data_IF_613658416648
#
_entry.id   IF_613658416648
#
_cell.length_a   1.000
_cell.length_b   1.000
_cell.length_c   1.000
_cell.angle_alpha   90.00
_cell.angle_beta   90.00
_cell.angle_gamma   90.00
#
_symmetry.space_group_name_H-M   'P 1'
#
loop_
_entity.id
_entity.type
_entity.pdbx_description
1 polymer ?
#
# COMPACT_ATOMS: atom_id res chain seq x y z
N UNK A 1 -7.51 -2.75 23.56
CA UNK A 1 -6.11 -3.73 23.09
C UNK A 1 -4.88 -2.75 23.16
N UNK A 2 -4.16 -2.99 23.75
CA UNK A 2 -2.40 -2.36 23.59
C UNK A 2 -1.80 -2.74 22.02
N UNK A 3 -1.27 -1.15 21.49
CA UNK A 3 -0.38 -1.13 20.72
C UNK A 3 0.78 -1.51 20.81
N UNK A 4 1.06 -1.98 21.87
CA UNK A 4 2.46 -2.83 22.52
C UNK A 4 2.08 -4.32 22.34
N UNK A 5 0.93 -4.60 21.95
CA UNK A 5 0.74 -6.18 22.25
C UNK A 5 0.78 -6.64 20.75
N UNK A 6 1.37 -5.78 19.85
CA UNK A 6 2.37 -5.87 18.22
C UNK A 6 3.26 -5.64 18.48
N UNK A 7 4.14 -5.94 19.14
CA UNK A 7 5.34 -5.31 18.83
C UNK A 7 5.89 -6.52 19.13
N UNK A 8 7.24 -7.07 18.32
CA UNK A 8 8.57 -7.31 18.21
C UNK A 8 10.00 -7.04 17.86
N UNK A 9 10.77 -7.58 18.00
CA UNK A 9 12.25 -6.82 18.11
C UNK A 9 12.49 -6.59 16.42
N UNK A 10 13.03 -6.00 15.37
CA UNK A 10 13.31 -6.14 14.60
C UNK A 10 14.30 -5.70 14.48
N UNK A 11 15.26 -6.38 13.68
CA UNK A 11 17.21 -5.82 13.21
C UNK A 11 16.95 -5.22 12.13
N UNK A 12 17.53 -4.16 12.63
CA UNK A 12 17.62 -3.00 11.80
C UNK A 12 18.28 -3.24 9.80
N UNK A 13 19.36 -4.07 10.05
CA UNK A 13 19.74 -4.50 9.13
C UNK A 13 18.86 -5.44 7.91
N UNK A 14 17.81 -6.35 8.72
CA UNK A 14 16.63 -6.78 7.82
C UNK A 14 15.93 -5.86 7.15
N UNK A 15 15.79 -4.81 7.24
CA UNK A 15 14.96 -3.19 6.54
C UNK A 15 15.88 -3.51 5.06
N UNK A 16 14.79 -4.12 4.01
CA UNK A 16 15.14 -3.95 2.46
C UNK A 16 15.56 -2.35 2.00
N UNK A 17 16.77 -2.57 1.62
CA UNK A 17 17.08 -0.96 0.48
C UNK A 17 17.17 -1.26 -0.45
N UNK A 18 16.98 -2.53 -1.11
CA UNK A 18 17.02 -2.42 -2.46
C UNK A 18 16.20 -3.82 -2.77
N UNK A 19 15.48 -3.73 -3.82
CA UNK A 19 14.62 -5.13 -4.55
C UNK A 19 14.69 -6.25 -4.89
N UNK A 20 14.97 -6.99 -5.29
CA UNK A 20 15.16 -8.86 -5.72
C UNK A 20 14.90 -7.95 -7.01
N UNK A 21 16.19 -9.16 -7.52
CA UNK A 21 15.52 -9.36 -9.28
C UNK A 21 16.55 -10.43 -9.73
N UNK A 22 15.36 -11.34 -10.06
CA UNK A 22 14.02 -11.31 -10.80
C UNK A 22 13.00 -11.03 -9.55
N UNK A 23 12.21 -10.11 -9.89
CA UNK A 23 10.83 -9.78 -8.50
C UNK A 23 10.28 -10.85 -8.08
N UNK A 24 10.20 -11.82 -8.82
CA UNK A 24 9.99 -13.28 -7.81
C UNK A 24 10.51 -13.89 -7.66
N UNK A 25 11.68 -13.76 -7.77
CA UNK A 25 13.16 -14.58 -6.70
C UNK A 25 13.18 -14.18 -5.49
N UNK A 26 12.53 -12.93 -4.64
CA UNK A 26 12.41 -12.92 -3.18
C UNK A 26 11.66 -14.13 -2.57
N UNK A 27 12.00 -14.59 -1.42
CA UNK A 27 11.56 -15.46 -0.55
C UNK A 27 10.09 -15.26 -0.29
N UNK A 28 9.87 -16.33 -0.03
CA UNK A 28 8.06 -16.57 0.73
C UNK A 28 7.87 -17.44 1.56
N UNK A 29 7.42 -16.72 2.98
CA UNK A 29 6.92 -17.08 3.88
C UNK A 29 5.52 -17.68 3.36
N UNK A 30 5.23 -18.93 3.30
CA UNK A 30 3.83 -19.68 3.99
C UNK A 30 3.19 -19.61 4.81
N UNK A 31 2.14 -19.44 5.34
CA UNK A 31 1.39 -19.84 6.91
C UNK A 31 0.18 -19.69 6.68
N UNK A 32 -0.05 -21.56 7.71
CA UNK A 32 -1.46 -21.57 7.68
C UNK A 32 -1.99 -20.84 9.01
N UNK A 33 -2.84 -19.95 8.47
CA UNK A 33 -3.81 -19.05 9.36
C UNK A 33 -4.57 -19.90 11.07
N UNK A 34 -4.81 -20.49 10.18
CA UNK A 34 -5.64 -21.93 11.25
C UNK A 34 -4.70 -22.32 12.31
N UNK A 35 -3.67 -23.14 11.83
CA UNK A 35 -2.63 -23.88 12.53
C UNK A 35 -1.26 -23.25 13.03
N UNK A 36 -1.23 -22.10 12.25
CA UNK A 36 0.19 -21.95 12.19
C UNK A 36 1.35 -22.44 11.88
N UNK A 37 1.31 -23.13 11.00
CA UNK A 37 2.06 -24.25 10.10
C UNK A 37 2.76 -23.14 9.13
N UNK A 38 4.02 -23.26 9.01
CA UNK A 38 4.98 -22.34 8.44
C UNK A 38 5.72 -23.30 7.45
N UNK A 39 5.96 -22.81 5.83
CA UNK A 39 6.58 -23.64 5.02
C UNK A 39 7.90 -22.13 4.66
N UNK A 40 9.04 -22.88 4.11
CA UNK A 40 9.77 -21.40 2.77
C UNK A 40 9.56 -21.76 1.94
N UNK A 41 9.79 -20.89 0.73
CA UNK A 41 9.67 -21.19 -0.67
C UNK A 41 10.36 -19.67 -1.05
N UNK A 42 10.20 -19.51 -2.30
CA UNK A 42 10.36 -18.06 -2.86
C UNK A 42 9.00 -17.94 -3.24
N UNK A 43 8.88 -16.65 -4.33
CA UNK A 43 7.73 -15.94 -4.88
C UNK A 43 7.29 -16.74 -5.62
N UNK A 44 8.04 -17.27 -6.65
CA UNK A 44 7.94 -17.70 -7.77
C UNK A 44 7.22 -19.17 -7.37
N UNK A 45 7.10 -20.06 -6.04
CA UNK A 45 6.70 -20.93 -5.89
C UNK A 45 5.30 -20.42 -5.38
N UNK A 46 4.65 -19.47 -5.47
CA UNK A 46 3.14 -19.19 -5.12
C UNK A 46 2.10 -19.59 -5.76
N UNK A 47 2.34 -19.78 -7.42
CA UNK A 47 1.54 -21.23 -8.41
C UNK A 47 1.06 -22.16 -7.48
N UNK A 48 2.41 -22.83 -6.75
CA UNK A 48 1.87 -24.58 -6.05
C UNK A 48 0.49 -24.20 -4.79
N UNK A 49 0.14 -22.68 -4.13
CA UNK A 49 -0.62 -22.72 -3.55
C UNK A 49 -1.99 -22.03 -3.88
N UNK A 50 -1.76 -21.92 -5.19
CA UNK A 50 -3.03 -21.51 -6.05
C UNK A 50 -4.14 -22.80 -7.06
N UNK A 51 -5.26 -22.72 -6.78
CA UNK A 51 -6.24 -23.54 -7.53
C UNK A 51 -6.80 -22.87 -8.86
N UNK A 52 -7.11 -23.62 -9.91
CA UNK A 52 -8.13 -23.52 -10.54
C UNK A 52 -9.26 -22.92 -10.41
N UNK A 53 -9.85 -21.62 -10.59
CA UNK A 53 -10.86 -20.75 -10.20
C UNK A 53 -10.49 -20.12 -8.59
N UNK A 54 -9.60 -20.13 -8.15
CA UNK A 54 -8.81 -18.60 -7.36
C UNK A 54 -9.09 -17.38 -8.24
N UNK A 55 -9.38 -16.37 -7.09
CA UNK A 55 -9.38 -15.18 -7.50
C UNK A 55 -8.54 -14.25 -7.03
N UNK A 56 -7.46 -13.68 -7.53
CA UNK A 56 -6.73 -12.53 -6.98
C UNK A 56 -7.14 -11.53 -7.33
N UNK A 57 -6.91 -10.75 -6.10
CA UNK A 57 -7.33 -9.33 -6.31
C UNK A 57 -6.25 -8.54 -5.88
N UNK A 58 -5.65 -7.34 -7.28
CA UNK A 58 -4.64 -6.95 -7.17
C UNK A 58 -5.06 -5.34 -7.08
N UNK A 59 -4.45 -4.69 -6.34
CA UNK A 59 -4.47 -3.21 -6.41
C UNK A 59 -3.84 -2.42 -7.43
N UNK A 60 -3.92 -1.81 -8.50
CA UNK A 60 -3.90 -1.54 -10.00
C UNK A 60 -3.04 0.09 -10.25
N UNK A 61 -3.16 0.65 -8.73
CA UNK A 61 -2.36 2.13 -8.17
C UNK A 61 -1.18 2.41 -9.29
N UNK A 62 -0.79 3.30 -9.70
CA UNK A 62 0.27 4.00 -10.04
C UNK A 62 0.99 4.87 -9.52
N UNK A 63 2.19 4.64 -8.61
CA UNK A 63 2.49 6.20 -7.91
C UNK A 63 3.15 7.00 -8.74
N UNK A 64 2.64 8.73 -8.51
CA UNK A 64 3.05 9.67 -8.97
C UNK A 64 4.15 10.76 -8.73
N UNK A 65 5.15 10.91 -9.51
CA UNK A 65 6.16 11.73 -8.70
C UNK A 65 5.50 12.86 -7.60
N UNK A 66 5.54 12.33 -6.78
CA UNK A 66 4.76 13.13 -6.06
C UNK A 66 5.45 13.69 -5.03
N UNK A 67 6.76 14.07 -5.06
CA UNK A 67 7.36 15.01 -4.41
C UNK A 67 8.15 15.91 -4.51
N UNK A 68 8.02 16.93 -4.89
CA UNK A 68 8.20 18.68 -5.58
C UNK A 68 9.68 19.46 -4.55
N UNK A 69 10.56 19.40 -5.67
CA UNK A 69 11.34 20.92 -4.80
C UNK A 69 11.19 22.07 -5.21
N UNK A 70 11.15 23.43 -4.43
CA UNK A 70 11.25 24.80 -5.56
C UNK A 70 11.09 25.77 -3.94
N UNK A 71 11.33 26.72 -4.42
CA UNK A 71 11.59 27.81 -3.75
C UNK A 71 10.73 29.13 -3.62
N UNK A 72 10.72 29.50 -2.23
CA UNK A 72 9.82 30.86 -2.10
C UNK A 72 10.50 32.05 -3.00
N UNK A 73 9.44 32.82 -2.85
CA UNK A 73 10.21 34.76 -3.72
C UNK A 73 11.49 34.81 -2.35
N UNK A 74 11.62 34.34 -0.82
CA UNK A 74 12.33 34.88 -0.14
C UNK A 74 13.94 33.86 -0.82
N UNK A 75 14.21 33.13 -1.97
CA UNK A 75 15.16 32.32 -2.23
C UNK A 75 15.31 31.16 -1.20
N UNK A 76 14.22 30.91 -0.07
CA UNK A 76 14.85 29.71 0.47
C UNK A 76 14.01 28.17 0.33
N UNK A 77 14.65 27.11 -0.08
CA UNK A 77 14.33 26.16 -0.75
C UNK A 77 13.19 25.53 0.18
N UNK A 78 12.36 24.75 -0.21
CA UNK A 78 11.16 23.81 0.02
C UNK A 78 10.66 22.28 -0.67
N UNK A 79 10.23 21.85 0.06
CA UNK A 79 9.91 20.41 -0.17
C UNK A 79 8.32 20.82 -0.22
N UNK A 80 7.74 20.17 -1.38
CA UNK A 80 6.10 20.25 -1.22
C UNK A 80 5.63 18.52 -1.41
N UNK A 81 5.21 17.81 -1.12
CA UNK A 81 4.29 16.50 -1.00
C UNK A 81 3.17 16.24 -0.86
N UNK A 82 2.84 16.25 -2.61
CA UNK A 82 1.46 15.72 -3.24
C UNK A 82 0.74 14.12 -2.15
N UNK A 83 -0.52 14.91 -1.66
CA UNK A 83 -1.15 13.93 -0.94
C UNK A 83 -2.21 13.49 -1.44
N UNK A 84 -3.28 14.33 -1.65
CA UNK A 84 -4.66 14.17 -2.41
C UNK A 84 -4.95 15.00 -3.47
N UNK A 85 -5.33 14.96 -4.77
CA UNK A 85 -5.90 15.74 -5.06
C UNK A 85 -7.37 15.96 -4.97
N UNK A 86 -7.75 17.35 -5.07
CA UNK A 86 -9.06 17.85 -4.55
C UNK A 86 -9.94 18.44 -5.76
N UNK A 87 -8.95 18.97 -6.87
CA UNK A 87 -10.06 19.59 -7.72
C UNK A 87 -8.90 19.53 -9.19
N UNK A 88 -8.78 19.89 -10.03
CA UNK A 88 -7.68 20.37 -11.37
C UNK A 88 -6.39 20.79 -10.65
N UNK A 89 -6.73 22.12 -9.88
CA UNK A 89 -5.23 22.65 -9.34
C UNK A 89 -5.01 22.78 -8.17
N UNK A 90 -5.82 22.25 -7.18
CA UNK A 90 -5.87 22.09 -5.14
C UNK A 90 -5.50 20.53 -5.26
N UNK A 91 -4.35 20.77 -4.51
CA UNK A 91 -3.68 19.63 -3.62
C UNK A 91 -3.73 20.00 -2.09
N UNK A 92 -3.83 18.76 -1.28
CA UNK A 92 -3.43 18.63 0.35
C UNK A 92 -1.93 17.98 -0.04
N UNK A 93 -1.37 19.20 0.50
CA UNK A 93 0.14 18.75 0.85
C UNK A 93 1.00 18.14 1.86
N UNK A 94 1.84 17.25 1.94
CA UNK A 94 2.58 18.31 2.96
C UNK A 94 3.99 19.02 2.41
N UNK A 95 4.69 19.86 3.95
CA UNK A 95 5.60 20.99 2.96
C UNK A 95 6.52 20.75 3.84
N UNK A 96 8.25 21.21 3.38
CA UNK A 96 8.82 20.86 4.23
C UNK A 96 9.88 22.28 4.12
N UNK A 97 10.48 23.50 4.76
CA UNK A 97 9.86 23.48 6.62
C UNK A 97 8.88 23.55 6.90
N UNK A 98 8.05 23.44 7.46
CA UNK A 98 6.14 23.62 7.61
C UNK A 98 6.28 24.81 8.17
N UNK A 99 6.74 25.04 9.20
CA UNK A 99 6.77 26.58 10.06
C UNK A 99 6.59 27.68 8.71
N UNK A 100 7.41 27.50 7.99
CA UNK A 100 7.99 28.79 7.02
C UNK A 100 6.83 29.16 6.11
N UNK A 101 5.62 27.88 5.83
CA UNK A 101 4.70 28.04 4.53
C UNK A 101 2.96 27.92 5.09
N UNK A 102 2.74 29.41 5.52
CA UNK A 102 1.55 29.80 6.09
C UNK A 102 0.53 30.50 4.21
N UNK A 103 -0.09 30.47 4.70
CA UNK A 103 -1.45 30.97 4.32
C UNK A 103 -0.93 32.04 3.16
N UNK A 104 -0.84 32.08 1.57
CA UNK A 104 -0.59 32.99 1.09
C UNK A 104 1.16 33.13 0.46
N UNK A 105 1.64 32.23 1.19
CA UNK A 105 3.12 31.81 0.87
C UNK A 105 3.27 31.08 -0.47
N UNK A 106 4.29 31.51 -1.36
CA UNK A 106 4.18 31.28 -3.21
C UNK A 106 5.90 30.15 -3.14
N UNK A 107 5.14 29.67 -3.60
CA UNK A 107 6.19 28.81 -4.33
C UNK A 107 6.14 28.38 -5.97
N UNK A 108 7.62 28.44 -6.38
CA UNK A 108 8.23 28.39 -7.49
C UNK A 108 9.14 26.90 -7.78
N UNK A 109 8.56 26.10 -8.89
CA UNK A 109 9.25 25.11 -9.03
C UNK A 109 9.65 24.90 -10.30
N UNK A 110 9.51 25.76 -11.49
CA UNK A 110 9.68 25.84 -12.57
C UNK A 110 9.27 27.18 -13.02
N UNK A 111 9.70 27.79 -14.31
CA UNK A 111 8.93 28.58 -15.18
C UNK A 111 7.52 28.29 -15.29
N UNK A 112 7.67 27.14 -15.43
CA UNK A 112 5.85 26.56 -16.18
C UNK A 112 5.06 25.65 -14.61
N UNK A 113 5.49 25.53 -13.33
CA UNK A 113 4.59 25.47 -11.95
C UNK A 113 5.09 26.14 -10.95
N UNK A 114 4.25 26.53 -10.28
CA UNK A 114 4.28 27.52 -9.30
C UNK A 114 2.94 26.92 -8.07
N UNK A 115 3.13 27.16 -7.01
CA UNK A 115 1.27 27.39 -6.31
C UNK A 115 1.70 28.15 -4.89
N UNK A 116 0.70 28.21 -4.54
CA UNK A 116 0.16 28.95 -3.20
C UNK A 116 -0.69 28.23 -2.62
N UNK A 117 -0.06 28.65 -0.97
CA UNK A 117 -0.74 28.21 0.28
C UNK A 117 -2.02 28.73 0.13
N UNK A 118 -3.12 27.84 0.15
CA UNK A 118 -4.34 28.72 0.27
C UNK A 118 -5.38 28.06 1.72
N UNK A 119 -4.84 27.15 2.35
CA UNK A 119 -5.40 26.95 3.66
C UNK A 119 -4.44 25.81 4.43
N UNK A 120 -4.48 25.32 5.49
CA UNK A 120 -4.36 24.31 6.74
C UNK A 120 -5.51 22.87 6.60
N UNK A 121 -4.74 21.99 6.71
CA UNK A 121 -4.96 20.69 6.82
C UNK A 121 -5.14 20.15 8.40
N UNK A 122 -6.09 19.53 8.78
CA UNK A 122 -6.16 18.91 10.29
C UNK A 122 -5.12 18.37 10.71
N UNK A 123 -4.27 17.83 10.05
CA UNK A 123 -3.42 16.36 10.28
C UNK A 123 -2.03 17.31 10.28
N UNK A 124 -1.81 19.12 10.04
CA UNK A 124 -0.71 19.77 9.71
C UNK A 124 0.02 19.85 8.52
N UNK A 125 -0.60 19.52 7.32
CA UNK A 125 -0.38 19.68 5.96
C UNK A 125 -0.73 20.95 5.99
N UNK A 126 -0.78 21.04 4.62
CA UNK A 126 -1.54 22.51 3.39
C UNK A 126 -2.82 22.20 2.41
N UNK A 127 -2.98 23.07 2.17
CA UNK A 127 -3.98 22.98 1.13
C UNK A 127 -3.31 23.93 0.14
N UNK A 128 -2.91 23.76 -1.53
CA UNK A 128 -2.12 24.46 -2.38
C UNK A 128 -3.08 24.65 -3.35
N UNK A 129 -3.03 25.72 -4.28
CA UNK A 129 -3.23 25.84 -5.30
C UNK A 129 -2.12 26.08 -6.49
N UNK A 130 -2.32 25.07 -7.85
CA UNK A 130 -0.94 25.11 -8.60
C UNK A 130 -1.32 26.44 -9.85
N UNK A 131 -0.39 26.84 -10.35
CA UNK A 131 -0.63 27.55 -11.21
C UNK A 131 0.64 26.80 -12.40
N UNK A 132 0.08 26.83 -13.66
CA UNK A 132 0.79 25.77 -14.35
C UNK A 132 0.45 25.95 -16.08
N UNK A 133 1.48 25.70 -16.95
CA UNK A 133 0.90 25.87 -18.70
C UNK A 133 1.15 24.11 -18.81
N UNK A 134 0.39 23.67 -19.51
CA UNK A 134 0.42 22.56 -19.83
C UNK A 134 -0.48 21.12 -18.93
N UNK A 135 -0.16 20.15 -19.53
CA UNK A 135 -0.45 18.93 -18.85
C UNK A 135 0.55 18.86 -17.23
N UNK A 136 -0.70 19.04 -16.49
CA UNK A 136 0.17 19.06 -14.97
C UNK A 136 0.55 17.73 -14.93
N UNK A 137 0.29 16.43 -15.06
CA UNK A 137 0.89 15.33 -15.33
C UNK A 137 2.35 15.04 -15.91
N UNK A 138 2.13 15.50 -17.08
CA UNK A 138 3.34 15.80 -17.66
C UNK A 138 4.35 17.02 -17.06
N UNK A 139 4.46 17.92 -16.33
CA UNK A 139 5.17 18.49 -15.76
C UNK A 139 5.65 18.04 -14.19
N UNK A 140 4.69 17.43 -13.83
CA UNK A 140 5.49 16.48 -12.20
C UNK A 140 5.88 15.36 -12.71
N UNK A 141 5.88 14.32 -13.95
CA UNK A 141 6.70 13.24 -14.98
C UNK A 141 8.50 14.02 -14.63
N UNK A 142 8.14 15.42 -15.22
CA UNK A 142 9.84 15.57 -15.44
C UNK A 142 10.41 16.62 -14.08
N UNK A 143 9.46 17.37 -13.58
CA UNK A 143 10.15 18.31 -12.12
C UNK A 143 10.06 16.80 -10.80
N UNK A 144 9.15 16.12 -10.94
CA UNK A 144 9.14 15.32 -9.20
C UNK A 144 9.59 14.60 -9.09
N UNK A 145 9.64 13.75 -8.12
CA UNK A 145 10.35 12.60 -7.56
C UNK A 145 9.55 11.62 -7.21
N UNK A 146 9.69 10.62 -7.56
CA UNK A 146 8.82 9.13 -6.72
C UNK A 146 9.38 8.93 -5.49
N UNK A 147 8.68 9.49 -4.78
CA UNK A 147 8.46 8.92 -3.21
C UNK A 147 8.58 7.51 -2.83
N UNK A 148 9.65 7.53 -2.13
CA UNK A 148 10.05 5.92 -1.48
C UNK A 148 9.92 6.49 0.20
N UNK A 149 9.21 4.72 0.64
CA UNK A 149 9.19 5.21 2.27
C UNK A 149 10.54 5.48 2.90
N UNK A 150 10.11 6.39 4.41
CA UNK A 150 11.30 7.08 4.77
C UNK A 150 12.33 6.38 5.12
N UNK A 151 12.06 4.20 5.66
CA UNK A 151 13.21 3.65 5.91
C UNK A 151 13.87 2.97 4.78
N UNK A 152 13.81 3.36 3.64
CA UNK A 152 14.34 3.29 2.32
C UNK A 152 14.92 3.98 2.07
N UNK A 153 16.34 4.59 2.71
CA UNK A 153 17.53 5.57 2.49
C UNK A 153 18.60 5.70 0.88
N UNK A 154 18.65 4.03 0.72
CA UNK A 154 19.85 3.85 -0.45
C UNK A 154 18.59 4.50 -1.81
N UNK A 155 19.44 5.07 -2.93
CA UNK A 155 18.78 5.72 -4.04
C UNK A 155 18.04 4.22 -4.57
N UNK A 156 16.88 4.68 -5.64
CA UNK A 156 16.69 3.77 -6.85
C UNK A 156 17.14 4.25 -7.76
N UNK A 157 17.61 3.37 -8.56
CA UNK A 157 18.12 3.81 -9.66
C UNK A 157 17.00 3.92 -10.76
N UNK A 158 15.90 2.80 -11.19
CA UNK A 158 14.76 2.48 -12.12
C UNK A 158 13.72 2.94 -10.88
N UNK A 159 13.12 4.06 -11.51
CA UNK A 159 11.71 4.65 -10.40
C UNK A 159 10.53 3.52 -10.83
N UNK A 160 10.82 2.01 -12.65
CA UNK A 160 9.81 1.53 -12.62
C UNK A 160 10.10 0.09 -11.23
N UNK A 161 10.86 -0.20 -10.80
CA UNK A 161 11.26 -0.63 -9.68
C UNK A 161 9.90 -0.79 -8.61
N UNK A 162 9.56 0.54 -8.21
CA UNK A 162 8.80 1.18 -7.62
C UNK A 162 7.15 0.97 -7.73
N UNK A 163 7.14 0.24 -8.95
CA UNK A 163 5.65 0.28 -9.55
C UNK A 163 5.42 -1.77 -10.06
N UNK A 164 3.97 -1.62 -9.66
CA UNK A 164 3.86 -2.84 -9.87
C UNK A 164 3.53 -2.96 -11.65
N UNK A 165 3.88 -4.11 -12.09
CA UNK A 165 3.89 -4.81 -13.34
C UNK A 165 2.53 -4.26 -14.11
N UNK A 166 1.22 -4.08 -13.69
CA UNK A 166 0.44 -3.82 -13.54
C UNK A 166 0.00 -2.58 -13.44
N UNK A 167 0.56 -1.29 -12.94
CA UNK A 167 -0.28 -0.39 -12.27
C UNK A 167 -0.64 0.15 -13.37
N UNK A 168 -1.31 0.85 -13.73
CA UNK A 168 -2.32 1.59 -14.68
C UNK A 168 -2.91 3.17 -14.24
N UNK A 169 -3.85 2.84 -12.66
CA UNK A 169 -4.50 4.30 -12.08
C UNK A 169 -3.50 5.01 -11.35
N UNK A 170 -2.89 6.59 -12.14
CA UNK A 170 -2.27 7.53 -11.64
C UNK A 170 -3.03 7.82 -10.26
N UNK A 171 -2.38 8.01 -9.31
CA UNK A 171 -2.59 9.24 -8.01
C UNK A 171 -2.52 9.03 -6.61
N UNK A 172 -1.54 7.63 -6.20
CA UNK A 172 -1.07 7.18 -5.31
C UNK A 172 0.42 7.84 -4.62
N UNK A 173 1.00 7.92 -3.71
CA UNK A 173 1.56 8.42 -3.34
C UNK A 173 2.69 7.61 -2.55
N UNK A 174 2.35 5.78 -2.58
CA UNK A 174 3.17 4.95 -2.22
C UNK A 174 2.93 4.07 -3.34
N UNK A 175 3.22 2.24 -3.67
CA UNK A 175 2.95 1.24 -4.09
C UNK A 175 2.61 0.46 -3.73
N UNK A 176 1.48 -0.31 -3.95
CA UNK A 176 0.58 -1.78 -3.20
C UNK A 176 2.24 -2.67 -3.38
N UNK A 177 2.77 -2.54 -2.58
CA UNK A 177 4.28 -3.09 -2.06
C UNK A 177 4.41 -4.83 -2.30
N UNK A 178 3.13 -5.06 -1.99
CA UNK A 178 2.74 -7.01 -1.94
C UNK A 178 2.90 -7.57 -3.48
N UNK A 179 2.34 -5.92 -4.37
CA UNK A 179 2.81 -6.43 -6.20
C UNK A 179 3.70 -6.52 -7.11
N UNK A 180 4.93 -5.69 -6.19
CA UNK A 180 6.31 -5.60 -6.65
C UNK A 180 6.32 -7.25 -6.73
N UNK A 181 6.46 -8.08 -6.13
CA UNK A 181 7.07 -9.12 -6.40
C UNK A 181 6.79 -10.01 -7.87
N UNK A 182 5.24 -9.95 -8.19
CA UNK A 182 4.80 -10.31 -9.63
C UNK A 182 5.67 -9.95 -10.56
N UNK A 183 6.09 -11.04 -11.27
CA UNK A 183 6.34 -10.61 -13.36
C UNK A 183 5.33 -11.22 -13.76
N UNK A 184 5.52 -10.70 -14.70
CA UNK A 184 4.38 -10.54 -15.98
C UNK A 184 3.92 -12.12 -16.83
N UNK A 185 5.45 -12.86 -16.44
CA UNK A 185 5.67 -14.13 -16.57
C UNK A 185 4.73 -14.94 -15.47
N UNK A 186 5.21 -14.57 -14.49
CA UNK A 186 4.17 -15.13 -13.33
C UNK A 186 2.83 -15.16 -13.02
N UNK A 187 2.65 -13.78 -13.42
CA UNK A 187 0.51 -13.98 -13.48
C UNK A 187 0.23 -14.07 -14.97
N UNK A 188 1.08 -14.56 -15.94
CA UNK A 188 0.37 -15.32 -17.17
C UNK A 188 0.49 -16.91 -16.34
N UNK A 189 1.31 -17.20 -15.70
CA UNK A 189 1.28 -18.49 -15.58
C UNK A 189 -0.05 -19.11 -14.65
N UNK A 190 -0.12 -17.89 -13.66
CA UNK A 190 -1.56 -18.01 -12.53
C UNK A 190 -2.57 -17.73 -13.53
N UNK A 191 -2.95 -17.26 -14.32
CA UNK A 191 -3.81 -16.92 -15.45
C UNK A 191 -3.90 -18.76 -16.15
N UNK A 192 -2.87 -19.10 -16.36
CA UNK A 192 -2.50 -20.52 -17.78
C UNK A 192 -3.09 -21.90 -16.70
N UNK A 193 -3.18 -21.53 -15.42
CA UNK A 193 -3.52 -22.63 -14.18
C UNK A 193 -5.24 -22.06 -13.98
N UNK A 194 -5.64 -21.48 -14.47
CA UNK A 194 -7.01 -20.91 -14.42
C UNK A 194 -7.33 -19.97 -13.36
N UNK A 195 -6.61 -19.71 -12.45
CA UNK A 195 -7.08 -18.77 -11.71
C UNK A 195 -7.65 -17.35 -12.44
N UNK A 196 -8.61 -16.38 -11.74
CA UNK A 196 -8.87 -15.03 -12.08
C UNK A 196 -8.10 -13.73 -11.48
N UNK A 197 -7.93 -13.24 -12.35
CA UNK A 197 -7.26 -11.79 -11.70
C UNK A 197 -8.03 -10.72 -11.75
N UNK A 198 -8.32 -10.12 -10.80
CA UNK A 198 -9.13 -8.91 -10.57
C UNK A 198 -8.64 -7.50 -9.91
N UNK A 199 -8.89 -6.60 -10.72
CA UNK A 199 -8.58 -5.02 -10.23
C UNK A 199 -8.79 -4.28 -9.54
N UNK A 200 -8.69 -3.54 -8.72
CA UNK A 200 -9.54 -2.54 -7.81
C UNK A 200 -8.43 -1.40 -7.37
N UNK A 201 -8.98 -0.06 -7.09
CA UNK A 201 -8.06 0.94 -7.07
C UNK A 201 -8.03 1.35 -5.80
N UNK A 202 -7.03 1.33 -5.20
CA UNK A 202 -6.69 2.53 -3.52
C UNK A 202 -5.40 3.55 -4.08
N UNK A 203 -5.70 4.17 -4.09
CA UNK A 203 -4.78 5.78 -4.00
C UNK A 203 -4.28 5.65 -2.28
N UNK A 204 -2.73 4.95 -1.98
CA UNK A 204 -2.02 5.03 -0.88
C UNK A 204 -1.62 6.63 -0.45
N UNK A 205 -1.76 6.93 0.51
CA UNK A 205 -1.90 8.04 1.39
C UNK A 205 -0.12 7.75 2.37
N UNK A 206 0.13 9.30 2.39
CA UNK A 206 1.72 9.36 3.51
C UNK A 206 0.93 8.39 4.86
N UNK A 207 -0.11 8.36 4.72
CA UNK A 207 -0.83 8.30 6.54
C UNK A 207 -0.21 6.66 7.04
N UNK A 208 -0.04 5.97 5.83
CA UNK A 208 -0.04 4.24 6.19
C UNK A 208 1.45 4.20 6.58
N UNK A 209 2.40 5.56 6.34
CA UNK A 209 3.79 5.05 6.98
C UNK A 209 3.90 5.95 8.53
N UNK A 210 3.08 6.45 8.90
CA UNK A 210 2.58 7.24 10.26
C UNK A 210 3.07 5.86 11.14
N UNK A 211 3.43 5.81 12.23
CA UNK A 211 3.75 4.89 13.69
C UNK A 211 2.11 5.89 14.30
N UNK A 212 1.75 4.43 14.67
CA UNK A 212 0.56 4.47 15.67
C UNK A 212 1.58 5.39 17.27
N UNK A 213 0.58 5.95 17.35
CA UNK A 213 0.85 7.30 18.27
C UNK A 213 0.28 7.00 20.00
N UNK A 214 -1.04 6.41 19.94
CA UNK A 214 -2.12 5.47 20.96
C UNK A 214 -1.24 4.99 21.49
N UNK A 215 -2.01 4.85 22.75
CA UNK A 215 -1.61 3.52 23.45
C UNK A 215 -2.37 2.60 23.38
N UNK A 216 -3.32 2.23 22.84
CA UNK A 216 -4.63 1.84 22.69
C UNK A 216 -4.89 1.82 21.43
N UNK A 217 -5.61 0.54 20.44
CA UNK A 217 -5.69 0.57 19.38
C UNK A 217 -6.92 1.22 18.42
N UNK A 218 -8.11 0.81 19.68
CA UNK A 218 -9.11 1.66 19.47
C UNK A 218 -8.96 3.07 19.15
N UNK A 219 -8.18 3.76 20.04
CA UNK A 219 -8.17 5.22 20.22
C UNK A 219 -7.43 5.67 18.69
N UNK A 220 -6.92 5.08 17.93
CA UNK A 220 -6.09 5.30 16.93
C UNK A 220 -6.99 5.11 15.71
N UNK A 221 -6.88 6.62 15.52
CA UNK A 221 -7.73 7.06 13.56
C UNK A 221 -6.75 6.99 12.27
N UNK A 222 -7.27 6.21 11.39
CA UNK A 222 -7.22 5.85 10.14
C UNK A 222 -7.20 7.29 9.25
N UNK A 223 -5.99 7.09 8.39
CA UNK A 223 -6.49 8.43 7.80
C UNK A 223 -7.24 7.78 6.17
N UNK A 224 -7.63 8.64 5.76
CA UNK A 224 -9.23 8.52 4.46
C UNK A 224 -8.03 8.60 3.12
N UNK A 225 -8.43 7.59 2.54
CA UNK A 225 -7.98 6.85 1.15
C UNK A 225 -8.96 6.73 0.42
N UNK A 226 -8.63 7.07 -1.01
CA UNK A 226 -10.01 6.94 -1.70
C UNK A 226 -9.46 5.78 -2.52
N UNK A 227 -10.52 5.47 -2.83
CA UNK A 227 -11.19 3.73 -3.54
C UNK A 227 -11.93 3.63 -4.34
N UNK A 228 -11.60 2.68 -5.80
CA UNK A 228 -12.45 2.73 -7.04
C UNK A 228 -12.67 1.08 -7.00
N UNK A 229 -14.10 0.96 -7.14
CA UNK A 229 -14.22 -0.66 -7.84
C UNK A 229 -15.15 -0.38 -8.82
N UNK A 230 -14.56 -1.22 -10.08
CA UNK A 230 -15.22 -1.33 -11.17
C UNK A 230 -16.98 -2.58 -11.07
N UNK A 231 -17.55 -2.22 -11.81
CA UNK A 231 -18.89 -3.22 -12.12
C UNK A 231 -18.33 -4.74 -12.50
N UNK A 232 -17.01 -4.85 -13.27
CA UNK A 232 -16.92 -6.18 -13.29
C UNK A 232 -16.04 -6.76 -12.17
N UNK A 233 -15.22 -5.83 -11.72
CA UNK A 233 -14.86 -6.57 -10.45
C UNK A 233 -15.53 -6.76 -9.58
N UNK A 234 -16.90 -5.90 -9.23
CA UNK A 234 -17.97 -6.34 -8.09
C UNK A 234 -18.25 -7.47 -8.37
N UNK A 235 -18.78 -7.94 -9.70
CA UNK A 235 -19.25 -9.15 -10.50
C UNK A 235 -18.42 -10.64 -10.23
N UNK A 236 -17.33 -10.28 -10.88
CA UNK A 236 -16.35 -11.20 -10.40
C UNK A 236 -16.11 -12.38 -8.69
N UNK A 237 -16.02 -11.06 -8.55
CA UNK A 237 -15.38 -11.09 -6.87
C UNK A 237 -16.87 -11.76 -5.90
N UNK A 238 -18.05 -11.36 -6.27
CA UNK A 238 -19.43 -11.53 -5.62
C UNK A 238 -19.95 -12.97 -6.32
N UNK A 239 -19.61 -13.25 -7.84
CA UNK A 239 -19.79 -14.85 -8.60
C UNK A 239 -18.79 -15.63 -7.92
N UNK A 240 -17.68 -15.34 -7.51
CA UNK A 240 -16.37 -16.07 -6.64
C UNK A 240 -16.83 -16.67 -5.70
N UNK A 241 -17.98 -15.67 -4.92
CA UNK A 241 -18.04 -16.40 -3.20
C UNK A 241 -19.22 -16.70 -3.23
N UNK A 242 -19.68 -16.28 -4.35
CA UNK A 242 -21.51 -17.28 -4.52
C UNK A 242 -20.72 -18.98 -4.75
N UNK A 243 -20.03 -18.89 -5.88
CA UNK A 243 -19.55 -20.04 -6.29
C UNK A 243 -18.63 -21.00 -5.18
N UNK A 244 -18.55 -20.25 -3.92
CA UNK A 244 -17.10 -20.81 -2.68
C UNK A 244 -15.66 -20.92 -3.40
N UNK A 245 -15.00 -20.34 -4.14
CA UNK A 245 -14.24 -20.26 -4.88
C UNK A 245 -13.30 -18.75 -4.25
N UNK A 246 -12.18 -19.47 -3.64
CA UNK A 246 -11.41 -18.54 -2.80
C UNK A 246 -10.73 -17.42 -3.12
N UNK A 247 -10.88 -16.08 -2.37
CA UNK A 247 -10.65 -14.59 -2.69
C UNK A 247 -9.17 -14.33 -1.91
N UNK A 248 -8.23 -14.70 -2.70
CA UNK A 248 -6.93 -13.84 -2.39
C UNK A 248 -6.35 -12.62 -3.06
N UNK A 249 -6.61 -11.69 -1.68
CA UNK A 249 -5.90 -10.12 -1.57
C UNK A 249 -4.62 -10.38 -1.97
N UNK A 250 -3.85 -9.42 -2.87
CA UNK A 250 -2.75 -8.75 -2.98
C UNK A 250 -2.08 -7.32 -2.53
N UNK A 251 -1.48 -7.86 -1.50
CA UNK A 251 -1.73 -6.54 -0.67
C UNK A 251 -2.39 -6.25 0.51
N UNK A 252 -2.21 -5.49 1.52
CA UNK A 252 -3.03 -4.95 2.80
C UNK A 252 -4.03 -3.55 2.14
N UNK A 253 -3.76 -3.30 0.56
CA UNK A 253 -4.38 -2.10 0.37
C UNK A 253 -5.81 -2.97 -0.42
N UNK A 254 -5.55 -3.96 -1.21
CA UNK A 254 -6.45 -5.24 -1.70
C UNK A 254 -7.71 -5.18 -0.68
N UNK A 255 -6.86 -5.61 0.33
CA UNK A 255 -7.98 -6.60 1.65
C UNK A 255 -8.41 -5.04 1.75
N UNK A 256 -7.99 -3.59 2.27
CA UNK A 256 -8.76 -2.57 2.96
C UNK A 256 -9.82 -1.94 1.64
N UNK A 257 -10.02 -1.90 0.26
CA UNK A 257 -10.63 -2.26 -0.64
C UNK A 257 -11.36 -2.77 -0.44
N UNK A 258 -11.61 -4.38 -0.50
CA UNK A 258 -12.43 -5.32 -0.43
C UNK A 258 -13.40 -5.21 0.96
N UNK A 259 -13.00 -4.80 1.86
CA UNK A 259 -13.50 -4.47 3.06
C UNK A 259 -14.60 -3.46 3.50
N UNK A 260 -13.70 -2.60 2.69
CA UNK A 260 -14.82 -1.18 3.09
C UNK A 260 -15.44 -1.19 1.94
N UNK A 261 -15.23 -1.61 0.71
CA UNK A 261 -16.39 -1.93 -0.37
C UNK A 261 -17.64 -2.85 0.01
N UNK A 262 -17.34 -3.49 0.78
CA UNK A 262 -18.37 -4.63 0.84
C UNK A 262 -19.01 -4.33 1.90
N UNK A 263 -20.70 -4.60 1.10
CA UNK A 263 -22.00 -4.42 2.05
C UNK A 263 -22.64 -5.72 2.55
N UNK A 264 -23.04 -6.34 3.15
CA UNK A 264 -23.98 -7.42 3.35
C UNK A 264 -23.41 -8.65 2.91
N UNK A 265 -22.06 -8.71 2.89
CA UNK A 265 -21.51 -9.66 1.86
C UNK A 265 -21.34 -9.66 0.53
N UNK A 266 -21.59 -8.51 0.11
CA UNK A 266 -20.98 -8.35 -1.08
C UNK A 266 -20.56 -7.55 -1.72
N UNK A 267 -19.48 -7.13 -2.35
CA UNK A 267 -18.82 -6.20 -2.92
C UNK A 267 -19.45 -5.22 -3.64
N UNK A 268 -19.45 -3.76 -3.70
CA UNK A 268 -20.29 -2.91 -4.56
C UNK A 268 -19.32 -2.08 -5.23
N UNK A 269 -19.90 -2.27 -6.50
CA UNK A 269 -19.22 -0.67 -6.91
C UNK A 269 -19.06 0.55 -7.03
N UNK A 270 -18.35 1.41 -7.42
CA UNK A 270 -18.53 2.62 -7.01
C UNK A 270 -16.99 2.97 -6.48
N UNK A 271 -16.49 4.77 -6.36
CA UNK A 271 -15.81 5.28 -5.88
C UNK A 271 -15.85 5.55 -4.09
N UNK A 272 -15.61 5.92 -3.55
CA UNK A 272 -15.61 6.30 -2.03
C UNK A 272 -14.12 6.27 -1.24
N UNK A 273 -14.27 7.23 -0.17
CA UNK A 273 -13.05 7.28 1.05
C UNK A 273 -13.46 5.64 1.92
N UNK A 274 -12.11 5.45 2.40
CA UNK A 274 -11.85 4.86 3.16
C UNK A 274 -10.89 4.76 4.76
N UNK A 275 -11.45 4.89 5.62
CA UNK A 275 -10.71 4.91 6.79
C UNK A 275 -11.02 3.41 7.87
N UNK A 276 -11.22 2.61 6.95
CA UNK A 276 -11.27 1.31 7.71
C UNK A 276 -10.25 1.12 8.48
N UNK A 277 -10.09 0.56 9.51
CA UNK A 277 -9.31 0.13 10.27
C UNK A 277 -9.20 -1.42 11.03
N UNK A 278 -8.50 -2.16 10.40
CA UNK A 278 -8.95 -3.69 10.53
C UNK A 278 -7.87 -4.48 11.99
N UNK A 279 -8.20 -5.06 12.62
CA UNK A 279 -7.55 -5.58 13.77
C UNK A 279 -8.48 -6.69 14.73
N UNK A 280 -7.72 -7.09 15.15
CA UNK A 280 -8.23 -8.67 15.92
C UNK A 280 -9.53 -8.20 16.69
N UNK A 281 -10.53 -9.19 16.13
CA UNK A 281 -12.09 -9.43 16.42
C UNK A 281 -12.91 -8.47 15.05
N UNK A 282 -12.21 -8.28 14.10
CA UNK A 282 -12.34 -8.08 12.48
C UNK A 282 -12.89 -8.98 11.85
N UNK A 283 -14.31 -9.17 11.78
CA UNK A 283 -14.87 -10.19 10.65
C UNK A 283 -14.77 -10.31 9.43
N UNK A 284 -13.47 -10.71 8.94
CA UNK A 284 -13.56 -10.60 7.16
C UNK A 284 -14.73 -11.07 6.29
N UNK A 285 -15.13 -10.54 5.55
CA UNK A 285 -16.73 -10.59 4.71
C UNK A 285 -15.93 -11.14 3.49
N UNK A 286 -15.32 -10.97 2.67
CA UNK A 286 -14.98 -11.52 1.61
C UNK A 286 -13.00 -11.67 1.16
N UNK A 287 -12.24 -10.98 2.53
CA UNK A 287 -10.55 -11.98 1.53
C UNK A 287 -10.88 -13.17 2.74
N UNK A 288 -10.15 -14.65 1.80
CA UNK A 288 -10.13 -15.74 2.47
C UNK A 288 -8.62 -15.93 2.31
N UNK A 289 -7.76 -15.49 1.75
CA UNK A 289 -6.43 -15.34 1.89
C UNK A 289 -5.36 -14.31 1.58
N UNK A 290 -4.04 -14.21 2.01
CA UNK A 290 -3.47 -13.08 1.42
C UNK A 290 -2.24 -13.10 1.32
N UNK A 291 -1.92 -12.41 0.16
CA UNK A 291 -0.28 -12.18 -0.39
C UNK A 291 0.03 -11.24 0.66
N UNK A 292 1.08 -10.41 0.93
CA UNK A 292 1.64 -9.55 1.83
C UNK A 292 3.04 -9.67 1.71
N UNK A 293 4.14 -8.28 2.21
CA UNK A 293 5.12 -7.93 2.57
C UNK A 293 5.09 -8.25 4.29
N UNK A 294 6.51 -8.39 4.94
CA UNK A 294 6.62 -7.96 6.51
C UNK A 294 6.39 -6.65 6.58
N UNK A 295 5.79 -6.49 8.00
CA UNK A 295 4.93 -5.34 8.14
C UNK A 295 5.95 -5.11 9.26
N UNK A 296 6.12 -3.04 9.78
CA UNK A 296 6.50 -3.22 11.05
C UNK A 296 6.03 -3.22 12.57
N UNK A 297 6.69 -3.50 13.48
CA UNK A 297 6.39 -3.45 14.89
C UNK A 297 5.56 -2.44 15.21
N UNK A 298 4.75 -2.85 15.90
CA UNK A 298 3.19 -1.91 16.58
C UNK A 298 2.72 -1.11 15.55
N UNK A 299 2.35 -1.95 14.20
CA UNK A 299 1.64 -1.18 12.85
C UNK A 299 0.05 -1.31 12.70
N UNK A 300 -0.59 -0.54 12.29
CA UNK A 300 -2.27 -1.24 11.33
C UNK A 300 -1.68 -2.46 10.53
N UNK A 301 -0.80 -2.32 9.66
CA UNK A 301 -0.76 -3.15 9.04
C UNK A 301 -0.30 -4.88 9.56
N UNK A 302 0.39 -4.63 10.81
CA UNK A 302 0.62 -5.97 11.46
C UNK A 302 -0.60 -6.38 12.47
N UNK A 303 -1.33 -5.44 12.61
CA UNK A 303 -3.29 -5.67 13.51
C UNK A 303 -4.07 -6.08 12.75
N UNK A 304 -4.06 -6.09 10.81
CA UNK A 304 -4.28 -6.02 9.94
C UNK A 304 -4.39 -7.89 9.84
N UNK A 305 -3.16 -8.13 9.92
CA UNK A 305 -2.67 -9.91 9.26
C UNK A 305 -3.30 -10.18 10.39
N UNK A 306 -2.83 -9.93 11.90
CA UNK A 306 -3.37 -10.58 12.79
C UNK A 306 -4.78 -11.01 13.16
N UNK A 307 -5.50 -9.90 12.23
CA UNK A 307 -7.03 -10.02 12.01
C UNK A 307 -7.62 -11.49 11.15
N UNK A 308 -6.08 -11.23 10.19
CA UNK A 308 -6.95 -12.50 9.01
C UNK A 308 -6.37 -14.18 10.00
N UNK A 309 -5.59 -13.95 11.12
CA UNK A 309 -5.16 -15.19 12.03
C UNK A 309 -5.56 -15.13 13.04
N UNK A 310 -4.92 -15.27 14.30
CA UNK A 310 -4.75 -14.73 15.31
C UNK A 310 -3.32 -13.63 15.75
N UNK A 311 -3.29 -13.43 16.43
CA UNK A 311 -1.81 -12.21 17.14
C UNK A 311 -0.69 -13.03 17.34
N UNK A 312 -1.37 -14.21 18.26
CA UNK A 312 -0.32 -15.26 18.32
C UNK A 312 0.23 -16.30 17.52
N UNK A 313 -0.48 -16.31 16.30
CA UNK A 313 0.60 -17.42 15.16
C UNK A 313 0.90 -15.92 14.26
N UNK A 314 0.00 -15.05 14.05
CA UNK A 314 1.24 -13.63 13.46
C UNK A 314 2.36 -13.31 14.11
N UNK A 315 2.34 -13.22 15.60
CA UNK A 315 3.69 -12.52 15.93
C UNK A 315 5.00 -14.11 16.15
N UNK A 316 4.29 -14.88 16.21
CA UNK A 316 5.32 -16.27 16.16
C UNK A 316 6.04 -16.45 14.54
N UNK A 317 4.84 -16.04 13.61
CA UNK A 317 5.62 -16.53 12.15
C UNK A 317 6.63 -14.89 12.22
N UNK A 318 6.35 -13.67 12.68
CA UNK A 318 7.16 -12.92 12.68
C UNK A 318 8.70 -13.22 13.60
N UNK A 319 8.25 -13.83 14.64
CA UNK A 319 9.70 -13.86 15.05
C UNK A 319 10.61 -14.90 14.45
N UNK A 320 9.94 -16.31 13.31
CA UNK A 320 10.14 -17.00 12.98
C UNK A 320 11.39 -16.48 11.37
N UNK A 321 10.48 -15.40 11.09
CA UNK A 321 10.78 -14.48 9.87
C UNK A 321 12.12 -13.95 10.29
N UNK A 322 12.42 -13.24 11.76
CA UNK A 322 13.99 -12.55 12.12
C UNK A 322 14.72 -13.70 12.14
N UNK A 323 14.24 -14.83 12.75
CA UNK A 323 15.35 -15.87 13.32
C UNK A 323 15.88 -16.64 11.57
N UNK A 324 15.34 -16.80 10.69
CA UNK A 324 15.29 -17.36 9.21
C UNK A 324 15.95 -16.00 8.44
N UNK A 325 16.30 -14.63 9.34
CA UNK A 325 16.77 -13.81 8.12
C UNK A 325 15.83 -12.85 6.50
N UNK A 326 14.32 -13.22 7.32
CA UNK A 326 13.73 -12.61 6.30
C UNK A 326 13.99 -11.14 6.15
N UNK A 327 13.59 -10.58 4.57
CA UNK A 327 14.19 -9.27 4.69
C UNK A 327 12.92 -8.86 4.52
N UNK A 328 12.29 -7.05 5.22
CA UNK A 328 11.34 -6.45 5.76
C UNK A 328 11.01 -5.54 4.96
N UNK A 329 9.74 -5.28 5.07
CA UNK A 329 8.97 -3.89 3.80
C UNK A 329 9.27 -3.82 3.00
N UNK A 330 9.14 -2.89 2.43
CA UNK A 330 8.42 -2.38 0.65
C UNK A 330 9.58 -3.67 -0.45
N UNK A 331 10.52 -4.10 -0.33
CA UNK A 331 11.68 -4.52 -0.89
C UNK A 331 12.15 -5.28 -0.42
N UNK A 332 11.04 -5.71 1.05
CA UNK A 332 11.75 -7.43 1.14
C UNK A 332 11.30 -8.28 0.59
N UNK A 333 10.92 -9.61 1.39
CA UNK A 333 10.41 -10.76 1.21
C UNK A 333 8.75 -10.73 1.37
N UNK A 334 7.91 -11.69 0.83
CA UNK A 334 6.68 -11.70 1.08
C UNK A 334 6.40 -13.01 2.24
N UNK A 335 4.80 -12.65 2.21
CA UNK A 335 4.01 -13.88 3.49
C UNK A 335 2.96 -14.26 2.30
N UNK A 336 2.61 -15.21 2.63
CA UNK A 336 1.29 -16.34 2.03
C UNK A 336 0.48 -16.58 3.20
N UNK A 337 -0.35 -15.84 3.72
CA UNK A 337 -1.34 -16.32 4.25
C UNK A 337 -2.83 -17.01 4.14
N UNK A 338 -3.21 -18.21 4.23
CA UNK A 338 -3.45 -18.88 3.68
C UNK A 338 -4.21 -20.31 5.27
N UNK A 339 -5.08 -20.84 4.41
CA UNK A 339 -5.80 -22.03 4.94
C UNK A 339 -5.25 -23.31 4.61
N UNK A 340 -4.54 -23.89 3.73
CA UNK A 340 -4.12 -24.95 3.18
C UNK A 340 -2.85 -25.26 3.95
N UNK A 341 -2.98 -27.01 3.97
CA UNK A 341 -2.22 -27.76 4.65
C UNK A 341 -1.49 -28.19 3.88
#
# INVERSE_FOLDING_TARGET
MLVTDFDYELPKELIAQHPMEPRDHSRLLVVNKDSGAIEHKHFYDLIEYLHPGDVLVFNDTRVIPARLHGFKDTGAHVEVFLLTRKNTTDWEVLVRPGKKLQVGAKIKFSDELSCQVIDHTDFGGRVVRFAFEGIFEEILDRLGETPLPPYITAPLEDKERYQTVYSRERGSAAAPTAGLHFTKELLQKIKDKGCEEVFVTLHVGLGTFRPVSEAKIEDHKMHKEFYTVSQEAADAVNKAKAEGRRISAVGTTSVRTLEAACKDGLLQAGGNWTNIFIYPGYKYQLVDALVTNFHLPQSTLLMLVSALSTREIMLNTYKVAVEEKYRFFSFGDAMFINNEE
#
